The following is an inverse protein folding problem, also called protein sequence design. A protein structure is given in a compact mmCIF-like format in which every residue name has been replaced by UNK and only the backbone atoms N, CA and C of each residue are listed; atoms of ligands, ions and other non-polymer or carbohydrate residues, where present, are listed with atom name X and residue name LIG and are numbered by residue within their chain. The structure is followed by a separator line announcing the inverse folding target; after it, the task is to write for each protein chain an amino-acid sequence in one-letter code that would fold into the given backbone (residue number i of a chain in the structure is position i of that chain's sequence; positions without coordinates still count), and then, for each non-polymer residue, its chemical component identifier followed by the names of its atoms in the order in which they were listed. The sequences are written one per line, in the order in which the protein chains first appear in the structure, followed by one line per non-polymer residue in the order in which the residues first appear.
data_IF_636927454904
#
_entry.id   IF_636927454904
#
_cell.length_a   1.000
_cell.length_b   1.000
_cell.length_c   1.000
_cell.angle_alpha   90.00
_cell.angle_beta   90.00
_cell.angle_gamma   90.00
#
_symmetry.space_group_name_H-M   'P 1'
#
loop_
_entity.id
_entity.type
_entity.pdbx_description
1 polymer ?
#
# COMPACT_ATOMS: atom_id res chain seq x y z
N UNK A 1 -5.34 -35.14 4.86
CA UNK A 1 -5.83 -34.03 4.55
C UNK A 1 -4.60 -33.22 4.07
N UNK A 2 -4.81 -32.89 3.06
CA UNK A 2 -3.62 -31.48 2.15
C UNK A 2 -3.08 -30.66 3.80
N UNK A 3 -1.77 -30.60 3.61
CA UNK A 3 -1.05 -29.61 4.51
C UNK A 3 -1.49 -28.13 4.00
N UNK A 4 -2.32 -27.17 4.40
CA UNK A 4 -2.67 -26.57 4.49
C UNK A 4 -0.93 -24.92 5.17
N UNK A 5 -0.39 -25.03 3.88
CA UNK A 5 0.84 -24.07 4.40
C UNK A 5 0.22 -22.77 4.07
N UNK A 6 0.24 -22.00 5.61
CA UNK A 6 0.00 -20.63 5.65
C UNK A 6 1.46 -20.10 5.67
N UNK A 7 1.91 -19.31 4.81
CA UNK A 7 3.18 -18.37 4.73
C UNK A 7 3.09 -17.52 6.29
N UNK A 8 3.86 -17.34 7.18
CA UNK A 8 4.05 -16.56 7.80
C UNK A 8 4.03 -15.23 7.22
N UNK A 9 3.05 -14.42 7.67
CA UNK A 9 3.13 -12.69 7.56
C UNK A 9 4.77 -12.35 7.40
N UNK A 10 5.49 -12.35 6.72
CA UNK A 10 7.12 -11.63 7.13
C UNK A 10 6.11 -10.39 6.38
N UNK A 11 5.85 -9.55 7.60
CA UNK A 11 5.83 -7.99 7.75
C UNK A 11 7.35 -7.61 7.31
N UNK A 12 7.34 -7.61 5.59
CA UNK A 12 8.78 -7.57 5.39
C UNK A 12 9.40 -5.97 5.76
N UNK A 13 9.28 -5.37 6.40
CA UNK A 13 10.24 -4.28 7.42
C UNK A 13 10.52 -3.73 6.07
N UNK A 14 9.69 -2.95 5.39
CA UNK A 14 10.06 -2.33 4.29
C UNK A 14 10.26 -0.69 4.32
N UNK A 15 10.38 -0.19 3.64
CA UNK A 15 10.30 1.56 3.82
C UNK A 15 9.34 1.32 2.37
N UNK A 16 8.43 2.51 1.82
CA UNK A 16 8.24 3.01 0.78
C UNK A 16 9.19 3.87 -0.02
N UNK A 17 10.03 3.43 -0.93
CA UNK A 17 10.60 3.99 -1.86
C UNK A 17 10.07 4.51 -3.19
N UNK A 18 9.24 5.61 -3.01
CA UNK A 18 9.10 6.26 -4.24
C UNK A 18 8.80 6.17 -5.15
N UNK A 19 10.54 6.47 -5.66
CA UNK A 19 11.28 6.13 -6.70
C UNK A 19 10.65 4.86 -7.19
N UNK A 20 11.09 3.91 -6.74
CA UNK A 20 10.85 2.42 -7.34
C UNK A 20 9.41 2.38 -7.53
N UNK A 21 8.72 3.05 -7.32
CA UNK A 21 6.76 2.67 -7.99
C UNK A 21 6.31 4.07 -8.56
N UNK A 22 6.87 4.78 -8.64
CA UNK A 22 6.72 6.71 -9.04
C UNK A 22 5.86 6.10 -10.20
N UNK A 23 6.53 5.18 -11.32
CA UNK A 23 5.65 4.55 -12.99
C UNK A 23 4.25 3.91 -12.60
N UNK A 24 4.07 2.95 -11.79
CA UNK A 24 3.28 2.13 -11.53
C UNK A 24 1.73 2.78 -11.47
N UNK A 25 0.83 2.32 -12.59
CA UNK A 25 -0.19 2.75 -12.92
C UNK A 25 -1.34 2.75 -11.80
N UNK A 26 -1.05 2.19 -10.40
CA UNK A 26 -2.10 2.19 -9.55
C UNK A 26 -1.51 1.73 -8.22
N UNK A 27 -1.71 2.09 -7.21
CA UNK A 27 -1.19 1.59 -5.63
C UNK A 27 -2.39 1.51 -4.89
N UNK A 28 -2.37 -0.01 -4.63
CA UNK A 28 -3.96 -0.32 -3.28
C UNK A 28 -3.36 0.44 -1.93
N UNK A 29 -3.21 1.07 -1.22
CA UNK A 29 -2.68 1.21 0.46
C UNK A 29 -3.77 1.09 0.83
N UNK A 30 -3.27 -0.28 2.03
CA UNK A 30 -4.50 0.20 3.37
C UNK A 30 -3.67 0.19 4.55
N UNK A 31 -4.37 0.80 5.37
CA UNK A 31 -3.88 1.75 6.17
C UNK A 31 -3.78 1.56 7.57
N UNK A 32 -2.84 0.62 8.06
CA UNK A 32 -2.79 0.00 9.31
C UNK A 32 -2.70 0.27 10.66
N UNK A 33 -1.67 1.14 10.55
CA UNK A 33 -1.71 2.10 11.82
C UNK A 33 -1.02 3.76 11.17
N UNK A 34 -0.70 4.66 12.25
CA UNK A 34 -0.04 6.03 12.23
C UNK A 34 0.46 6.38 13.38
N UNK A 35 1.78 6.53 13.42
CA UNK A 35 2.43 7.06 14.09
C UNK A 35 2.85 8.72 14.58
N UNK A 36 2.33 9.67 14.71
CA UNK A 36 3.03 10.88 14.38
C UNK A 36 4.01 11.03 15.11
N UNK A 37 5.20 11.81 14.41
CA UNK A 37 6.72 12.13 15.56
C UNK A 37 7.46 10.79 16.28
N UNK A 38 6.81 9.79 15.41
CA UNK A 38 7.81 8.79 15.81
C UNK A 38 9.86 9.35 16.12
N UNK A 39 10.28 8.80 17.26
CA UNK A 39 11.52 8.60 17.40
C UNK A 39 12.14 7.59 16.29
N UNK A 40 12.91 8.76 15.30
CA UNK A 40 13.88 8.11 14.62
C UNK A 40 15.57 8.25 14.46
N UNK A 41 16.73 7.79 13.89
CA UNK A 41 17.87 8.31 14.05
C UNK A 41 18.26 9.66 13.53
N UNK A 42 17.37 9.84 12.41
CA UNK A 42 16.98 11.35 11.53
C UNK A 42 16.32 12.28 12.20
N UNK A 43 15.99 12.22 13.41
CA UNK A 43 15.04 13.47 13.99
C UNK A 43 13.51 12.47 14.24
N UNK A 44 12.69 13.06 14.68
CA UNK A 44 11.33 12.67 14.66
C UNK A 44 10.78 12.39 13.49
N UNK A 45 9.92 11.66 12.85
CA UNK A 45 9.60 11.52 11.20
C UNK A 45 7.69 10.99 11.76
N UNK A 46 6.78 11.76 10.69
CA UNK A 46 5.80 10.97 11.03
C UNK A 46 5.34 9.14 9.95
N UNK A 47 4.55 8.37 10.78
CA UNK A 47 5.15 6.61 10.10
C UNK A 47 3.82 6.23 10.08
N UNK A 48 3.37 5.84 8.59
CA UNK A 48 2.34 5.01 8.44
C UNK A 48 2.98 3.50 8.42
N UNK A 49 2.30 2.60 8.73
CA UNK A 49 2.47 1.01 8.84
C UNK A 49 0.79 0.93 7.52
N UNK A 50 1.30 0.35 6.40
CA UNK A 50 0.64 0.07 5.73
C UNK A 50 1.03 -1.50 5.01
N UNK A 51 0.08 -1.86 4.54
CA UNK A 51 0.20 -2.59 3.15
C UNK A 51 -0.06 -2.39 2.04
N UNK A 52 0.71 -2.35 0.90
CA UNK A 52 0.58 -1.89 -0.10
C UNK A 52 0.67 -2.86 -1.52
N UNK A 53 -0.24 -2.59 -2.34
CA UNK A 53 0.04 -3.60 -3.57
C UNK A 53 -0.15 -2.44 -4.76
N UNK A 54 1.51 -2.94 -5.27
CA UNK A 54 1.86 -2.10 -6.45
C UNK A 54 0.94 -2.85 -7.67
N UNK A 55 0.97 -2.30 -8.66
CA UNK A 55 0.24 -2.59 -10.22
C UNK A 55 1.54 -1.66 -11.00
N UNK A 56 2.95 -2.92 -11.31
CA UNK A 56 3.92 -2.04 -11.52
C UNK A 56 3.72 -1.51 -13.10
N UNK A 57 2.91 -2.17 -13.55
CA UNK A 57 3.09 -1.64 -15.15
C UNK A 57 1.51 -1.96 -15.73
N UNK A 58 1.01 -2.06 -16.99
CA UNK A 58 -0.64 -2.24 -17.53
C UNK A 58 -0.25 -3.72 -17.70
N UNK A 59 0.21 -4.32 -18.18
CA UNK A 59 0.49 -5.35 -18.14
C UNK A 59 -0.13 -6.64 -16.74
N UNK A 60 0.43 -6.18 -15.27
CA UNK A 60 0.13 -6.53 -14.18
C UNK A 60 -1.40 -6.11 -13.50
N UNK A 61 -1.65 -5.54 -14.18
CA UNK A 61 -2.61 -4.55 -13.90
C UNK A 61 -3.89 -5.49 -14.34
N UNK A 62 -3.67 -5.38 -15.79
CA UNK A 62 -4.36 -6.33 -17.02
C UNK A 62 -4.60 -7.68 -16.37
N UNK A 63 -3.58 -8.76 -15.88
CA UNK A 63 -3.84 -9.82 -15.50
C UNK A 63 -4.11 -10.13 -14.08
N UNK A 64 -4.13 -8.74 -13.28
CA UNK A 64 -4.49 -8.95 -11.63
C UNK A 64 -3.32 -9.31 -10.52
N UNK A 65 -2.41 -9.19 -11.44
CA UNK A 65 -1.24 -9.85 -10.61
C UNK A 65 -0.10 -8.62 -10.45
N UNK A 66 0.13 -8.18 -8.88
CA UNK A 66 0.46 -7.20 -8.11
C UNK A 66 1.28 -8.14 -7.85
N UNK A 67 2.23 -7.09 -6.97
CA UNK A 67 3.35 -7.23 -6.06
C UNK A 67 2.52 -6.89 -4.79
N UNK A 68 2.39 -7.39 -3.67
CA UNK A 68 2.05 -7.48 -2.15
C UNK A 68 3.06 -6.99 -1.08
N UNK A 69 3.48 -6.09 -0.54
CA UNK A 69 4.24 -5.46 0.41
C UNK A 69 3.55 -5.30 1.84
N UNK A 70 3.42 -6.56 2.44
CA UNK A 70 2.69 -6.16 3.81
C UNK A 70 4.06 -5.59 4.64
N UNK A 71 2.95 -4.92 6.02
CA UNK A 71 3.92 -3.93 7.06
C UNK A 71 4.88 -3.49 6.30
N UNK A 72 4.29 -2.51 5.33
CA UNK A 72 5.68 -1.23 4.93
C UNK A 72 5.09 0.10 5.72
N UNK A 73 6.77 0.63 5.87
CA UNK A 73 6.41 1.97 6.60
C UNK A 73 6.25 3.00 5.27
N UNK A 74 5.88 3.75 5.56
CA UNK A 74 5.78 5.21 4.86
C UNK A 74 6.01 6.25 5.53
N UNK A 75 7.67 7.01 5.26
CA UNK A 75 8.18 8.20 6.32
C UNK A 75 8.27 9.24 5.70
N UNK A 76 7.97 9.44 4.13
CA UNK A 76 8.03 10.66 3.97
C UNK A 76 6.86 11.64 3.92
N UNK A 77 7.15 12.62 5.23
CA UNK A 77 5.84 13.36 6.10
C UNK A 77 5.22 13.65 5.01
N UNK A 78 4.47 14.10 4.34
CA UNK A 78 3.66 14.59 3.62
C UNK A 78 2.48 12.93 3.08
N UNK A 79 3.80 12.18 2.77
CA UNK A 79 3.01 10.82 1.91
C UNK A 79 2.28 10.34 3.67
N UNK A 80 2.93 10.39 4.58
CA UNK A 80 2.49 9.78 5.75
C UNK A 80 1.48 10.21 6.67
N UNK A 81 1.47 11.92 6.67
CA UNK A 81 0.54 12.78 7.10
C UNK A 81 -0.86 12.78 6.10
N UNK A 82 -1.25 12.02 4.88
CA UNK A 82 -2.44 12.32 4.45
C UNK A 82 -2.53 10.83 4.89
N UNK A 83 -1.83 9.78 5.17
CA UNK A 83 -2.77 8.65 5.33
C UNK A 83 -3.38 8.43 6.71
N UNK A 84 -2.45 9.50 7.75
CA UNK A 84 -3.71 9.53 8.98
C UNK A 84 -4.98 9.24 9.10
N UNK A 85 -5.86 10.38 8.32
CA UNK A 85 -7.48 9.96 8.57
C UNK A 85 -7.90 8.57 7.83
N UNK A 86 -6.73 7.94 7.60
CA UNK A 86 -7.43 6.89 6.73
C UNK A 86 -6.91 5.71 7.43
N UNK A 87 -6.40 5.38 8.18
CA UNK A 87 -6.45 4.30 9.43
C UNK A 87 -7.34 3.31 9.69
N UNK A 88 -6.92 1.95 9.17
CA UNK A 88 -8.27 1.06 9.26
C UNK A 88 -9.13 1.09 8.00
N UNK A 89 -8.52 2.03 6.61
CA UNK A 89 -9.32 1.77 5.26
C UNK A 89 -7.98 1.84 4.45
N UNK A 90 -8.77 1.71 3.15
CA UNK A 90 -7.83 1.25 1.92
C UNK A 90 -8.10 2.74 0.97
N UNK A 91 -7.35 3.09 0.46
CA UNK A 91 -7.17 4.24 -0.69
C UNK A 91 -6.36 3.86 -2.47
N UNK A 92 -7.10 3.95 -3.30
CA UNK A 92 -6.00 3.50 -4.62
C UNK A 92 -5.41 4.84 -5.05
N UNK A 93 -4.14 4.74 -5.48
CA UNK A 93 -3.43 6.15 -5.47
C UNK A 93 -2.81 6.12 -6.60
N UNK A 94 -2.13 7.03 -7.46
CA UNK A 94 -0.76 6.97 -7.94
C UNK A 94 0.30 8.17 -7.07
N UNK A 95 1.59 8.00 -7.50
CA UNK A 95 2.61 9.03 -6.69
C UNK A 95 2.59 10.22 -8.02
N UNK A 96 2.76 11.22 -7.49
CA UNK A 96 3.44 12.37 -8.49
C UNK A 96 4.27 13.19 -7.53
N UNK A 97 5.02 13.85 -8.17
CA UNK A 97 6.21 15.03 -7.43
C UNK A 97 5.24 16.52 -7.85
N UNK A 98 5.51 17.07 -6.81
CA UNK A 98 4.97 18.78 -6.59
C UNK A 98 6.47 19.50 -6.72
N UNK A 99 6.50 20.76 -7.89
CA UNK A 99 7.74 21.62 -7.38
C UNK A 99 8.38 21.80 -5.93
N UNK A 100 9.52 22.11 -5.36
CA UNK A 100 9.79 23.42 -4.44
C UNK A 100 9.42 24.42 -4.20
N UNK A 101 9.03 24.41 -3.26
CA UNK A 101 8.60 26.04 -2.61
C UNK A 101 9.68 26.99 -2.32
N UNK A 102 10.93 25.90 -2.14
CA UNK A 102 11.69 26.84 -1.50
C UNK A 102 13.06 26.69 -2.53
N UNK A 103 13.58 27.58 -3.10
CA UNK A 103 14.81 27.49 -3.76
C UNK A 103 15.84 27.00 -3.06
N UNK A 104 16.58 25.38 -3.87
CA UNK A 104 17.11 24.75 -3.16
C UNK A 104 16.43 23.52 -2.41
N UNK A 105 15.47 23.45 -2.10
CA UNK A 105 14.74 21.78 -2.14
C UNK A 105 14.73 21.19 -3.01
N UNK A 106 14.10 19.65 -2.56
CA UNK A 106 13.72 18.80 -3.49
C UNK A 106 12.41 18.56 -3.74
N UNK A 107 11.96 18.12 -4.83
CA UNK A 107 10.76 18.06 -5.32
C UNK A 107 9.62 17.09 -3.97
N UNK A 108 8.86 17.17 -3.51
CA UNK A 108 7.62 16.53 -2.57
C UNK A 108 7.24 15.31 -3.26
N UNK A 109 7.00 14.08 -2.72
CA UNK A 109 5.88 13.11 -3.21
C UNK A 109 4.86 13.43 -2.75
N UNK A 110 3.71 13.51 -3.24
CA UNK A 110 2.58 13.52 -3.04
C UNK A 110 1.29 12.53 -3.41
N UNK A 111 0.12 11.69 -2.92
CA UNK A 111 -0.65 11.03 -3.38
C UNK A 111 -1.42 11.67 -4.29
N UNK A 112 -1.83 10.70 -5.21
CA UNK A 112 -3.18 11.36 -6.64
C UNK A 112 -3.92 10.57 -6.80
N UNK A 113 -5.36 10.42 -6.24
CA UNK A 113 -6.41 9.51 -7.07
C UNK A 113 -6.21 9.07 -8.39
N UNK A 114 -6.30 8.00 -8.35
CA UNK A 114 -6.11 7.62 -9.41
C UNK A 114 -7.43 7.82 -10.24
N UNK A 115 -7.05 8.72 -11.57
CA UNK A 115 -8.39 9.76 -12.46
C UNK A 115 -9.23 8.55 -13.52
N UNK A 116 -8.01 7.24 -14.15
CA UNK A 116 -9.12 6.14 -14.49
C UNK A 116 -10.04 5.56 -14.36
N UNK A 117 -10.99 5.54 -14.67
CA UNK A 117 -11.93 4.55 -14.27
C UNK A 117 -11.73 3.03 -14.40
N UNK A 118 -11.19 2.85 -15.36
CA UNK A 118 -10.86 1.31 -15.78
C UNK A 118 -9.55 1.06 -14.63
N UNK A 119 -8.85 1.72 -14.81
CA UNK A 119 -7.71 1.54 -14.10
C UNK A 119 -8.41 0.92 -12.33
N UNK A 120 -8.87 2.16 -12.19
CA UNK A 120 -9.50 2.32 -10.67
C UNK A 120 -10.47 0.67 -10.35
N UNK A 121 -11.10 -0.12 -11.71
CA UNK A 121 -12.22 -1.06 -11.31
C UNK A 121 -11.40 -2.25 -11.33
N UNK A 122 -10.07 -2.26 -12.24
CA UNK A 122 -9.36 -3.81 -12.03
C UNK A 122 -8.66 -3.57 -10.70
N UNK A 123 -8.24 -2.36 -9.99
CA UNK A 123 -7.67 -2.23 -8.51
C UNK A 123 -8.47 -3.21 -7.51
N UNK A 124 -10.81 -2.49 -8.07
CA UNK A 124 -11.56 -2.58 -7.17
C UNK A 124 -11.39 -4.30 -7.76
N UNK A 125 -11.69 -4.55 -8.75
CA UNK A 125 -12.00 -6.30 -8.61
C UNK A 125 -10.75 -7.27 -8.02
N UNK A 126 -9.98 -6.89 -8.50
CA UNK A 126 -8.77 -7.23 -7.39
C UNK A 126 -8.67 -7.29 -5.80
N UNK A 127 -9.30 -6.47 -5.04
CA UNK A 127 -9.70 -6.11 -3.87
C UNK A 127 -10.46 -7.49 -3.70
N UNK A 128 -11.83 -7.61 -4.38
CA UNK A 128 -12.73 -8.14 -3.88
C UNK A 128 -12.51 -9.84 -4.22
N UNK A 129 -11.68 -10.10 -5.23
CA UNK A 129 -11.02 -11.32 -5.52
C UNK A 129 -10.32 -12.11 -4.29
N UNK A 130 -9.35 -11.14 -3.84
CA UNK A 130 -8.58 -11.71 -2.59
C UNK A 130 -9.43 -11.68 -1.81
N UNK A 131 -10.15 -10.70 -1.05
CA UNK A 131 -11.65 -10.89 -0.15
C UNK A 131 -12.02 -12.02 0.22
N UNK A 132 -12.95 -12.45 -1.39
CA UNK A 132 -13.45 -13.74 -1.47
C UNK A 132 -12.76 -15.10 -1.62
N UNK A 133 -11.52 -14.60 -1.93
CA UNK A 133 -10.30 -16.18 -1.71
C UNK A 133 -10.00 -16.25 -0.04
N UNK A 134 -9.86 -14.94 0.76
CA UNK A 134 -9.92 -15.39 2.03
C UNK A 134 -11.14 -15.60 2.83
N UNK A 135 -11.79 -15.38 2.55
CA UNK A 135 -13.58 -15.75 3.48
C UNK A 135 -13.32 -17.28 2.91
N UNK A 136 -12.98 -18.00 2.00
CA UNK A 136 -13.48 -19.35 1.38
C UNK A 136 -12.48 -19.92 2.16
N UNK A 137 -11.20 -19.49 1.85
CA UNK A 137 -10.26 -20.08 2.71
C UNK A 137 -10.68 -20.21 4.25
N UNK A 138 -11.29 -19.24 4.97
CA UNK A 138 -11.57 -18.88 6.52
C UNK A 138 -12.78 -19.95 6.42
N UNK A 139 -13.58 -20.50 5.50
CA UNK A 139 -14.78 -21.03 5.93
C UNK A 139 -14.39 -23.29 5.51
N UNK A 140 -12.99 -23.31 4.82
CA UNK A 140 -12.76 -24.50 4.92
C UNK A 140 -11.83 -24.63 5.99
N UNK A 141 -11.76 -23.98 7.15
CA UNK A 141 -10.64 -24.20 8.06
C UNK A 141 -11.69 -24.67 9.22
N UNK A 142 -10.98 -26.06 9.73
CA UNK A 142 -12.00 -26.92 10.82
C UNK A 142 -12.00 -26.51 11.72
N UNK A 143 -13.16 -26.28 12.38
CA UNK A 143 -13.73 -25.93 13.68
C UNK A 143 -12.98 -26.33 14.50
N UNK A 144 -12.54 -25.75 15.38
CA UNK A 144 -11.90 -26.87 16.98
C UNK A 144 -12.76 -26.67 17.78
N UNK A 145 -13.96 -27.44 18.25
CA UNK A 145 -15.07 -27.55 19.25
C UNK A 145 -14.05 -28.63 20.14
#
# INVERSE_FOLDING_TARGET
MPLNLVEIATAGGGWLKPNDVKDAPALLIEVNSYEAQRPTPNGPKDSALCDVTVFKDRAALDALNPEINKGMRIEQTLLARDLAPLVGSATIVTLAQIPPKRPGAYPAWVWRPVADANTRQAVIKYAEQREAAVEAAVAEAPSFD
#
